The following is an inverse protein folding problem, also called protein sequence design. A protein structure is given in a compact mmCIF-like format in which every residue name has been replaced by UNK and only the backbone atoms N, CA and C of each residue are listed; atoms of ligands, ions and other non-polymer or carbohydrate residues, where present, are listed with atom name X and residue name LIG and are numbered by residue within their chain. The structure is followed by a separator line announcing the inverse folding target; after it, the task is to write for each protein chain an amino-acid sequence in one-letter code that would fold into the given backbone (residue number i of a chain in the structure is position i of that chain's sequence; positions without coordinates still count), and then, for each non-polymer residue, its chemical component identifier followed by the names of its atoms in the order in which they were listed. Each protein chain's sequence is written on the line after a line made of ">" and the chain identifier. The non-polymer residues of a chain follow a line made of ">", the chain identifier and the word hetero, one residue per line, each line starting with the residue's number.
data_IF_582568624787
#
_entry.id   IF_582568624787
#
_cell.length_a   1.000
_cell.length_b   1.000
_cell.length_c   1.000
_cell.angle_alpha   90.00
_cell.angle_beta   90.00
_cell.angle_gamma   90.00
#
_symmetry.space_group_name_H-M   'P 1'
#
loop_
_entity.id
_entity.type
_entity.pdbx_description
1 polymer ?
#
# COMPACT_ATOMS: atom_id res chain seq x y z
N UNK A 1 -42.39 9.10 0.62
CA UNK A 1 -42.05 8.47 -0.69
C UNK A 1 -42.46 6.71 0.04
N UNK A 2 -44.34 7.07 -0.46
CA UNK A 2 -44.64 5.64 -0.20
C UNK A 2 -45.16 5.87 -1.63
N UNK A 3 -44.57 4.97 -2.57
CA UNK A 3 -45.26 5.15 -3.70
C UNK A 3 -44.57 3.44 -4.09
N UNK A 4 -45.35 2.33 -4.62
CA UNK A 4 -45.38 0.99 -4.55
C UNK A 4 -44.52 0.30 -3.64
N UNK A 5 -44.78 -0.29 -2.86
CA UNK A 5 -44.29 -1.52 -1.86
C UNK A 5 -43.05 -2.38 -1.89
N UNK A 6 -41.95 -1.64 -2.74
CA UNK A 6 -40.83 -2.13 -3.15
C UNK A 6 -39.74 -1.14 -2.10
N UNK A 7 -39.46 -2.11 -1.05
CA UNK A 7 -37.99 -1.61 -0.62
C UNK A 7 -37.29 -1.43 -1.85
N UNK A 8 -36.57 -0.37 -2.58
CA UNK A 8 -35.61 -0.64 -3.17
C UNK A 8 -34.39 -0.46 -2.68
N UNK A 9 -33.57 -1.70 -2.60
CA UNK A 9 -32.38 -1.77 -1.84
C UNK A 9 -31.72 -1.52 -3.14
N UNK A 10 -30.00 -1.04 -2.72
CA UNK A 10 -29.08 -0.68 -3.08
C UNK A 10 -27.92 -1.67 -3.97
N UNK A 11 -28.68 -3.40 -4.04
CA UNK A 11 -28.61 -4.65 -4.06
C UNK A 11 -27.80 -4.91 -5.32
N UNK A 12 -28.65 -4.39 -6.34
CA UNK A 12 -28.88 -4.70 -7.79
C UNK A 12 -27.98 -3.68 -7.98
N UNK A 13 -27.74 -2.47 -7.67
CA UNK A 13 -26.83 -1.44 -8.29
C UNK A 13 -25.63 -1.93 -7.82
N UNK A 14 -25.57 -2.51 -6.23
CA UNK A 14 -23.88 -2.81 -6.02
C UNK A 14 -23.36 -3.44 -6.74
N UNK A 15 -24.15 -4.59 -6.63
CA UNK A 15 -23.73 -5.97 -7.69
C UNK A 15 -23.29 -5.76 -8.69
N UNK A 16 -24.54 -4.99 -10.32
CA UNK A 16 -24.27 -4.76 -11.39
C UNK A 16 -22.96 -4.01 -11.71
N UNK A 17 -22.06 -2.97 -10.48
CA UNK A 17 -21.49 -2.08 -10.60
C UNK A 17 -19.92 -3.03 -10.25
N UNK A 18 -19.84 -4.14 -9.58
CA UNK A 18 -19.38 -4.98 -8.96
C UNK A 18 -19.07 -5.84 -10.08
N UNK A 19 -19.91 -6.57 -10.99
CA UNK A 19 -19.68 -7.37 -11.90
C UNK A 19 -19.17 -7.01 -13.05
N UNK A 20 -19.75 -5.14 -13.24
CA UNK A 20 -18.65 -4.58 -14.85
C UNK A 20 -17.31 -4.37 -14.32
N UNK A 21 -16.63 -4.21 -13.21
CA UNK A 21 -15.50 -4.49 -12.70
C UNK A 21 -14.76 -5.52 -13.16
N UNK A 22 -13.45 -5.80 -14.06
CA UNK A 22 -13.57 -7.04 -14.42
C UNK A 22 -12.65 -7.83 -12.72
N UNK A 23 -13.26 -7.90 -11.99
CA UNK A 23 -12.45 -7.71 -10.42
C UNK A 23 -11.56 -7.20 -9.80
N UNK A 24 -11.23 -6.50 -10.60
CA UNK A 24 -10.19 -5.02 -9.78
C UNK A 24 -10.26 -4.41 -9.25
N UNK A 25 -11.74 -4.68 -8.69
CA UNK A 25 -11.54 -3.30 -7.32
C UNK A 25 -13.05 -4.02 -6.79
N UNK A 26 -12.78 -4.25 -5.60
CA UNK A 26 -13.76 -4.43 -4.47
C UNK A 26 -14.83 -2.87 -4.21
N UNK A 27 -16.26 -3.12 -4.57
CA UNK A 27 -17.35 -2.14 -4.51
C UNK A 27 -17.78 -2.01 -3.31
N UNK A 28 -17.53 -1.24 -2.06
CA UNK A 28 -18.34 -0.76 -1.27
C UNK A 28 -19.39 -0.11 -0.69
N UNK A 29 -20.73 -0.38 -0.39
CA UNK A 29 -21.78 0.02 -0.20
C UNK A 29 -21.37 0.87 1.10
N UNK A 30 -22.34 2.30 1.02
CA UNK A 30 -21.69 3.40 2.24
C UNK A 30 -23.11 3.30 2.86
N UNK A 31 -23.13 2.69 3.85
CA UNK A 31 -24.47 2.59 4.63
C UNK A 31 -24.31 3.19 6.42
N UNK A 32 -23.56 3.68 6.59
CA UNK A 32 -23.87 5.11 7.40
C UNK A 32 -23.35 6.42 6.89
N UNK A 33 -23.87 7.55 7.78
CA UNK A 33 -23.57 8.56 6.95
C UNK A 33 -21.79 9.13 7.75
N UNK A 34 -21.55 8.44 8.57
CA UNK A 34 -19.87 8.17 9.30
C UNK A 34 -18.79 8.29 7.68
N UNK A 35 -19.40 6.69 6.83
CA UNK A 35 -18.82 6.67 5.90
C UNK A 35 -18.42 7.67 4.85
N UNK A 36 -19.34 8.87 5.25
CA UNK A 36 -18.98 9.62 4.27
C UNK A 36 -17.82 10.86 4.59
N UNK A 37 -17.60 10.17 6.03
CA UNK A 37 -16.73 11.55 6.89
C UNK A 37 -15.38 11.08 7.26
N UNK A 38 -15.25 9.42 6.66
CA UNK A 38 -13.93 8.86 7.08
C UNK A 38 -13.29 9.02 5.56
N UNK A 39 -12.13 9.58 5.43
CA UNK A 39 -11.35 9.57 4.38
C UNK A 39 -11.13 7.88 4.08
N UNK A 40 -11.19 7.20 3.55
CA UNK A 40 -10.89 5.76 3.09
C UNK A 40 -9.63 5.87 2.44
N UNK A 41 -8.16 6.42 3.11
CA UNK A 41 -7.02 5.67 2.21
C UNK A 41 -6.83 4.57 1.23
N UNK A 42 -8.12 4.67 0.13
CA UNK A 42 -8.04 3.51 -0.77
C UNK A 42 -6.56 3.28 -2.01
N UNK A 43 -5.44 3.80 -1.50
CA UNK A 43 -4.40 4.30 -2.36
C UNK A 43 -3.59 2.70 -2.23
N UNK A 44 -3.42 2.39 -2.91
CA UNK A 44 -2.80 1.32 -3.30
C UNK A 44 -1.38 1.20 -2.32
N UNK A 45 -0.67 0.01 -2.27
CA UNK A 45 0.58 -0.52 -1.70
C UNK A 45 1.70 0.37 -3.03
N UNK A 46 1.50 0.25 -3.76
CA UNK A 46 2.21 1.21 -4.62
C UNK A 46 2.08 2.65 -4.84
N UNK A 47 1.36 3.14 -4.09
CA UNK A 47 1.08 4.26 -3.72
C UNK A 47 1.56 4.89 -2.41
N UNK A 48 1.30 4.54 -1.43
CA UNK A 48 1.98 4.04 -0.18
C UNK A 48 3.30 3.99 0.13
N UNK A 49 4.01 2.89 -0.72
CA UNK A 49 5.12 2.98 -0.75
C UNK A 49 6.02 3.93 -1.70
N UNK A 50 5.57 4.63 -2.31
CA UNK A 50 5.97 6.19 -2.72
C UNK A 50 6.09 7.25 -1.79
N UNK A 51 4.91 7.28 -0.85
CA UNK A 51 4.69 8.05 0.23
C UNK A 51 6.29 8.25 1.32
N UNK A 52 6.99 7.19 1.15
CA UNK A 52 8.23 7.55 1.86
C UNK A 52 9.52 7.33 0.94
N UNK A 53 10.37 9.05 1.35
CA UNK A 53 10.97 9.45 -0.01
C UNK A 53 12.36 8.43 0.24
N UNK A 54 12.55 8.08 -1.13
CA UNK A 54 13.55 7.23 -1.80
C UNK A 54 14.95 7.68 -0.81
N UNK A 55 15.92 6.80 -0.19
CA UNK A 55 17.05 7.19 0.50
C UNK A 55 17.75 7.46 -0.88
N UNK A 56 18.43 8.53 -0.52
CA UNK A 56 19.74 8.61 -1.29
C UNK A 56 21.34 8.15 -0.56
N UNK A 57 22.05 7.79 -1.34
CA UNK A 57 23.15 7.10 -1.09
C UNK A 57 24.12 8.17 -0.25
N UNK A 58 23.97 9.57 -0.67
CA UNK A 58 24.78 10.89 -0.64
C UNK A 58 24.73 10.90 0.85
N UNK A 59 23.66 11.00 1.48
CA UNK A 59 22.57 11.02 2.66
C UNK A 59 22.75 9.97 3.64
N UNK A 60 23.55 8.87 3.28
CA UNK A 60 24.14 7.79 4.05
C UNK A 60 25.60 8.38 4.93
N UNK A 61 25.24 8.42 6.30
CA UNK A 61 26.34 8.70 7.22
C UNK A 61 27.14 7.23 7.07
N UNK A 62 26.78 6.16 7.73
CA UNK A 62 26.72 5.10 7.68
C UNK A 62 26.05 3.88 6.91
N UNK A 63 26.78 3.27 6.46
CA UNK A 63 26.11 1.43 6.15
C UNK A 63 26.80 0.15 6.23
N UNK A 64 26.07 -0.45 6.81
CA UNK A 64 26.02 -2.25 7.45
C UNK A 64 26.06 -3.19 6.69
N UNK A 65 26.49 -3.99 5.90
CA UNK A 65 26.15 -5.05 5.37
C UNK A 65 26.45 -6.27 6.46
N UNK A 66 25.54 -6.60 6.41
CA UNK A 66 25.52 -8.35 7.29
C UNK A 66 25.88 -9.71 5.97
N UNK A 67 26.62 -10.38 6.44
CA UNK A 67 26.42 -11.73 5.55
C UNK A 67 25.16 -12.29 5.47
N UNK A 68 24.77 -12.59 5.02
CA UNK A 68 23.60 -13.99 4.44
C UNK A 68 22.11 -13.00 4.55
N UNK A 69 22.28 -11.64 4.87
CA UNK A 69 21.51 -10.90 4.58
C UNK A 69 21.63 -10.32 3.31
N UNK A 70 20.05 -10.00 2.45
CA UNK A 70 19.95 -9.24 1.50
C UNK A 70 19.79 -8.23 1.56
N UNK A 71 19.70 -7.52 2.71
CA UNK A 71 19.53 -6.07 3.14
C UNK A 71 20.36 -5.03 3.11
N UNK A 72 20.40 -3.65 3.10
CA UNK A 72 21.35 -3.08 3.53
C UNK A 72 20.61 -2.25 5.09
N UNK A 73 21.75 -1.76 5.79
CA UNK A 73 21.56 -1.20 7.14
C UNK A 73 21.63 0.10 6.97
N UNK A 74 21.32 1.07 6.79
CA UNK A 74 21.56 2.47 6.48
C UNK A 74 20.99 3.73 8.00
N UNK A 75 22.22 4.53 7.95
CA UNK A 75 21.73 5.86 9.32
C UNK A 75 22.19 6.98 8.40
N UNK A 76 21.65 7.92 8.44
CA UNK A 76 22.07 9.36 8.14
C UNK A 76 22.59 10.09 9.05
N UNK A 77 22.92 9.85 10.16
CA UNK A 77 23.86 10.49 10.93
C UNK A 77 24.82 9.68 11.97
N UNK A 78 25.93 9.75 12.04
CA UNK A 78 26.94 9.29 13.45
C UNK A 78 26.03 9.18 14.77
N UNK A 79 25.07 10.16 14.90
CA UNK A 79 24.04 10.01 16.07
C UNK A 79 23.33 9.43 16.35
N UNK A 80 22.61 8.71 14.91
CA UNK A 80 21.21 8.00 15.49
C UNK A 80 21.57 6.55 15.96
N UNK A 81 20.64 6.24 17.01
CA UNK A 81 20.73 5.07 17.54
C UNK A 81 20.60 3.94 16.62
N UNK A 82 19.32 3.92 16.14
CA UNK A 82 18.91 2.71 15.10
C UNK A 82 19.56 2.74 13.90
N UNK A 83 19.54 1.71 12.91
CA UNK A 83 19.67 1.65 11.38
C UNK A 83 17.94 1.51 10.62
N UNK A 84 18.22 1.89 9.66
CA UNK A 84 16.84 1.73 8.89
C UNK A 84 17.30 0.56 8.00
N UNK A 85 16.46 -0.27 7.89
CA UNK A 85 16.32 -1.41 6.76
C UNK A 85 16.00 -0.80 5.14
N UNK A 86 16.58 -1.15 4.49
CA UNK A 86 16.34 -0.86 3.09
C UNK A 86 16.87 -1.95 2.04
N UNK A 87 15.70 -2.38 1.38
CA UNK A 87 15.79 -3.37 0.19
C UNK A 87 16.28 -3.01 -0.88
N UNK A 88 17.16 -2.97 -1.46
CA UNK A 88 17.86 -2.85 -2.69
C UNK A 88 18.03 -3.63 -4.10
N UNK A 89 17.69 -5.00 -3.56
CA UNK A 89 17.96 -5.99 -4.41
C UNK A 89 16.43 -5.58 -5.50
N UNK A 90 16.33 -6.17 -6.45
CA UNK A 90 14.95 -6.08 -7.41
C UNK A 90 14.28 -7.75 -7.02
N UNK A 91 13.17 -7.51 -7.08
CA UNK A 91 12.79 -9.28 -7.14
C UNK A 91 13.22 -10.10 -8.15
N UNK A 92 13.42 -9.73 -9.32
CA UNK A 92 14.23 -10.70 -10.17
C UNK A 92 15.26 -10.96 -9.83
N UNK A 93 16.30 -10.57 -8.85
CA UNK A 93 17.45 -10.82 -8.66
C UNK A 93 17.28 -11.81 -7.39
N UNK A 94 16.10 -11.62 -6.43
CA UNK A 94 15.82 -12.70 -5.23
C UNK A 94 15.03 -13.98 -5.72
N UNK A 95 14.44 -14.29 -6.57
CA UNK A 95 13.84 -14.98 -7.52
C UNK A 95 15.03 -16.15 -8.52
N UNK A 96 16.03 -15.53 -9.17
CA UNK A 96 16.70 -16.08 -9.82
C UNK A 96 17.65 -17.09 -9.45
N UNK A 97 18.14 -16.98 -7.36
CA UNK A 97 18.97 -17.53 -7.05
C UNK A 97 20.79 -17.47 -7.45
N UNK A 98 20.96 -16.74 -8.17
CA UNK A 98 22.26 -16.00 -8.50
C UNK A 98 21.93 -14.43 -8.20
N UNK A 99 22.87 -14.61 -6.70
CA UNK A 99 24.38 -13.53 -6.52
C UNK A 99 25.50 -13.52 -7.12
#
# INVERSE_FOLDING_TARGET
>A
LRQKGKVYDFDDFAEAVQNSNLRNVTVCKLTEPSDFFVPFNFSSLHVIGKTEPRPYLSDMAQVVFKRGSLNLLYKNSFSDKEFIELKYLKVKYLKQGSL
#
